data_IF_470517371522
#
_entry.id   IF_470517371522
#
_cell.length_a   1.000
_cell.length_b   1.000
_cell.length_c   1.000
_cell.angle_alpha   90.00
_cell.angle_beta   90.00
_cell.angle_gamma   90.00
#
_symmetry.space_group_name_H-M   'P 1'
#
loop_
_entity.id
_entity.type
_entity.pdbx_description
1 polymer ?
#
# COMPACT_ATOMS: atom_id res chain seq x y z
N UNK A 1 22.10 13.53 13.32
CA UNK A 1 21.57 13.20 11.98
C UNK A 1 20.21 13.79 11.68
N UNK A 2 19.60 14.14 10.48
CA UNK A 2 18.28 14.90 10.09
C UNK A 2 17.86 13.46 9.56
N UNK A 3 17.01 12.30 10.90
CA UNK A 3 16.85 11.10 10.89
C UNK A 3 15.45 10.97 9.57
N UNK A 4 15.07 12.26 9.11
CA UNK A 4 14.18 12.17 7.54
C UNK A 4 14.76 13.08 6.31
N UNK A 5 16.04 13.07 6.43
CA UNK A 5 16.65 13.67 5.43
C UNK A 5 17.81 11.37 5.04
N UNK A 6 17.69 11.28 6.24
CA UNK A 6 18.40 10.04 6.17
C UNK A 6 17.52 8.69 5.64
N UNK A 7 16.26 8.74 5.71
CA UNK A 7 14.72 8.04 5.27
C UNK A 7 14.47 8.16 3.76
N UNK A 8 15.16 10.12 3.57
CA UNK A 8 14.73 9.91 1.76
C UNK A 8 15.99 9.29 1.28
N UNK A 9 17.08 9.56 1.62
CA UNK A 9 18.31 9.01 0.91
C UNK A 9 18.39 7.35 1.15
N UNK A 10 18.08 7.05 1.97
CA UNK A 10 17.19 5.66 1.92
C UNK A 10 16.67 4.88 1.42
N UNK A 11 15.05 5.57 1.33
CA UNK A 11 14.48 5.66 0.00
C UNK A 11 14.94 5.72 -1.22
N UNK A 12 15.28 7.14 -1.40
CA UNK A 12 15.69 6.72 -3.05
C UNK A 12 16.99 5.64 -3.36
N UNK A 13 17.84 5.70 -2.83
CA UNK A 13 18.89 4.63 -2.80
C UNK A 13 17.89 3.42 -2.91
N UNK A 14 17.31 2.93 -2.10
CA UNK A 14 16.25 1.99 -2.40
C UNK A 14 15.49 1.61 -3.83
N UNK A 15 15.07 2.31 -4.32
CA UNK A 15 14.62 2.84 -5.27
C UNK A 15 15.18 2.87 -6.64
N UNK A 16 15.79 3.82 -6.29
CA UNK A 16 17.28 3.47 -7.37
C UNK A 16 17.72 1.73 -7.87
N UNK A 17 18.13 0.88 -6.34
CA UNK A 17 18.16 -0.58 -6.95
C UNK A 17 17.06 -1.34 -7.67
N UNK A 18 15.82 -0.88 -7.25
CA UNK A 18 14.65 -1.29 -7.95
C UNK A 18 14.68 -0.86 -9.29
N UNK A 19 15.33 0.10 -9.89
CA UNK A 19 14.44 0.72 -10.73
C UNK A 19 16.24 0.05 -11.85
N UNK A 20 17.39 0.44 -11.36
CA UNK A 20 18.62 -0.68 -12.14
C UNK A 20 17.69 -2.37 -12.29
N UNK A 21 17.30 -3.02 -11.23
CA UNK A 21 16.67 -4.13 -11.70
C UNK A 21 15.58 -4.32 -12.29
N UNK A 22 14.76 -3.44 -12.79
CA UNK A 22 13.55 -2.98 -13.35
C UNK A 22 14.27 -2.97 -14.69
N UNK A 23 15.11 -2.13 -15.29
CA UNK A 23 16.01 -1.54 -16.33
C UNK A 23 16.38 -2.83 -16.70
N UNK A 24 17.38 -3.69 -16.35
CA UNK A 24 17.91 -5.11 -16.16
C UNK A 24 16.87 -6.26 -16.57
N UNK A 25 15.45 -5.90 -16.01
CA UNK A 25 14.59 -6.94 -16.74
C UNK A 25 13.30 -6.40 -16.98
N UNK A 26 12.73 -5.08 -17.78
CA UNK A 26 12.70 -4.34 -18.82
C UNK A 26 11.08 -4.59 -18.44
N UNK A 27 11.25 -4.46 -16.98
CA UNK A 27 9.69 -5.10 -16.46
C UNK A 27 9.49 -4.28 -14.84
N UNK A 28 8.67 -2.94 -15.00
CA UNK A 28 8.62 -2.49 -13.79
C UNK A 28 7.96 -2.67 -12.81
N UNK A 29 7.05 -3.35 -12.84
CA UNK A 29 6.25 -4.62 -12.30
C UNK A 29 6.77 -4.93 -10.30
N UNK A 30 8.20 -4.51 -10.13
CA UNK A 30 9.11 -4.64 -8.70
C UNK A 30 8.46 -3.77 -8.15
N UNK A 31 8.49 -2.43 -8.43
CA UNK A 31 7.86 -1.02 -7.78
C UNK A 31 6.45 -1.73 -6.98
N UNK A 32 5.89 -2.05 -7.62
CA UNK A 32 4.55 -2.86 -6.45
C UNK A 32 4.93 -3.35 -5.29
N UNK A 33 5.73 -4.48 -5.30
CA UNK A 33 6.30 -5.12 -4.21
C UNK A 33 7.21 -4.68 -3.59
N UNK A 34 7.77 -3.32 -3.70
CA UNK A 34 8.84 -2.14 -3.31
C UNK A 34 8.06 -1.21 -2.29
N UNK A 35 6.80 -1.11 -2.45
CA UNK A 35 5.77 -0.25 -2.14
C UNK A 35 6.04 -0.25 -0.74
N UNK A 36 5.41 -1.43 0.06
CA UNK A 36 5.36 -1.68 1.53
C UNK A 36 7.06 -1.57 1.92
N UNK A 37 7.74 -1.99 1.33
CA UNK A 37 9.31 -2.01 1.71
C UNK A 37 10.43 -0.77 2.04
N UNK A 38 9.25 0.56 1.33
CA UNK A 38 9.74 1.84 1.30
C UNK A 38 9.42 2.38 3.15
N UNK A 39 8.46 2.10 3.59
CA UNK A 39 7.92 2.00 4.96
C UNK A 39 8.70 1.41 6.28
N UNK A 40 9.37 0.25 5.53
CA UNK A 40 10.46 -0.51 6.72
C UNK A 40 11.58 0.27 6.45
N UNK A 41 12.37 0.78 5.37
CA UNK A 41 13.30 1.91 5.20
C UNK A 41 13.13 2.79 6.20
N UNK A 42 11.90 3.89 5.90
CA UNK A 42 11.73 5.03 6.80
C UNK A 42 11.81 4.84 8.47
N UNK A 43 11.17 3.38 8.59
CA UNK A 43 10.87 3.20 9.95
C UNK A 43 12.58 2.78 10.46
N UNK A 44 13.03 2.22 9.88
CA UNK A 44 14.52 1.39 10.56
C UNK A 44 15.22 3.21 10.85
N UNK A 45 15.17 4.06 10.06
CA UNK A 45 15.80 5.15 10.18
C UNK A 45 15.58 5.90 11.48
N UNK A 46 13.76 5.85 11.05
CA UNK A 46 12.99 6.73 12.48
C UNK A 46 13.58 6.43 14.14
N UNK A 47 14.29 4.85 13.98
CA UNK A 47 13.99 4.11 15.16
C UNK A 47 15.68 3.69 15.78
N UNK A 48 15.98 5.08 14.93
CA UNK A 48 17.65 5.83 15.56
C UNK A 48 17.57 5.79 17.78
N UNK A 49 16.47 5.96 18.06
CA UNK A 49 16.74 6.11 19.53
C UNK A 49 17.45 5.18 20.51
N UNK A 50 18.11 5.63 21.39
CA UNK A 50 18.89 4.67 22.59
C UNK A 50 17.92 4.16 23.12
N UNK A 51 16.55 4.35 22.86
CA UNK A 51 15.21 3.50 23.90
C UNK A 51 14.09 2.96 23.16
N UNK A 52 13.56 1.93 22.56
CA UNK A 52 12.46 2.04 21.60
C UNK A 52 11.52 1.35 22.91
N UNK A 53 10.54 2.09 23.06
CA UNK A 53 9.11 1.43 23.92
C UNK A 53 8.36 0.77 23.51
N UNK A 54 7.80 -0.34 24.28
CA UNK A 54 6.67 -1.35 24.08
C UNK A 54 5.78 -1.14 22.47
N UNK A 55 5.18 0.60 22.72
CA UNK A 55 4.50 1.11 21.52
C UNK A 55 4.91 0.68 20.17
N UNK A 56 6.02 1.37 20.47
CA UNK A 56 7.26 1.55 19.42
C UNK A 56 7.31 0.27 18.88
N UNK A 57 7.89 -0.91 19.40
CA UNK A 57 8.20 -2.08 18.95
C UNK A 57 6.91 -2.44 18.52
N UNK A 58 5.60 -2.65 19.32
CA UNK A 58 4.49 -3.41 18.38
C UNK A 58 4.24 -2.52 16.94
N UNK A 59 3.80 -1.47 17.23
CA UNK A 59 3.98 -1.11 15.51
C UNK A 59 5.23 -1.12 14.71
N UNK A 60 6.22 -1.12 15.22
CA UNK A 60 7.23 -1.98 14.20
C UNK A 60 7.23 -3.21 13.42
N UNK A 61 6.92 -4.03 14.48
CA UNK A 61 6.42 -5.32 14.58
C UNK A 61 5.31 -5.60 13.51
N UNK A 62 4.15 -4.85 13.45
CA UNK A 62 3.43 -4.90 12.81
C UNK A 62 3.20 -4.37 11.73
N UNK A 63 4.27 -3.22 11.25
CA UNK A 63 4.08 -2.95 9.88
C UNK A 63 5.36 -3.68 9.08
N UNK A 64 6.25 -4.31 9.83
CA UNK A 64 6.91 -5.25 9.28
C UNK A 64 6.20 -6.84 8.70
N UNK A 65 5.70 -7.35 9.70
CA UNK A 65 4.39 -8.10 9.14
C UNK A 65 3.52 -7.68 7.89
N UNK A 66 3.59 -6.63 7.97
CA UNK A 66 2.81 -6.30 6.99
C UNK A 66 3.34 -6.36 5.47
N UNK A 67 4.51 -5.39 5.58
CA UNK A 67 5.24 -5.08 4.49
C UNK A 67 5.92 -6.34 3.82
N UNK A 68 6.45 -6.89 4.74
CA UNK A 68 6.75 -8.43 3.98
C UNK A 68 5.63 -9.44 3.67
N UNK A 69 4.77 -9.30 4.15
CA UNK A 69 3.43 -10.08 3.27
C UNK A 69 3.20 -9.46 2.42
N UNK A 70 3.12 -8.25 2.08
CA UNK A 70 2.95 -7.37 0.69
C UNK A 70 3.59 -7.77 -0.37
N UNK A 71 4.69 -7.73 -0.08
CA UNK A 71 5.66 -7.23 -0.83
C UNK A 71 6.05 -8.90 -1.68
N UNK A 72 6.20 -10.24 -0.55
CA UNK A 72 5.68 -11.63 -0.77
C UNK A 72 4.55 -11.85 -1.53
N UNK A 73 3.69 -11.68 -1.05
CA UNK A 73 2.50 -11.72 -2.36
C UNK A 73 2.67 -11.11 -3.48
N UNK A 74 3.16 -9.96 -3.71
CA UNK A 74 3.30 -9.25 -5.06
C UNK A 74 4.31 -10.03 -5.72
N UNK A 75 5.15 -10.26 -5.59
CA UNK A 75 6.43 -10.52 -5.57
C UNK A 75 5.84 -12.14 -6.62
N UNK A 76 4.99 -13.16 -5.40
CA UNK A 76 4.76 -14.46 -6.19
C UNK A 76 3.49 -13.70 -7.12
N UNK A 77 2.80 -13.14 -6.95
CA UNK A 77 1.68 -12.70 -7.71
C UNK A 77 1.98 -12.42 -9.12
N UNK A 78 3.03 -11.64 -9.05
CA UNK A 78 3.49 -11.11 -10.50
C UNK A 78 4.65 -11.91 -10.99
N UNK A 79 5.08 -13.04 -10.27
CA UNK A 79 5.80 -13.81 -11.13
C UNK A 79 5.91 -14.32 -12.31
N UNK A 80 6.76 -14.27 -13.22
CA UNK A 80 6.33 -14.34 -14.43
C UNK A 80 5.31 -14.02 -15.22
N UNK A 81 4.67 -13.27 -14.92
CA UNK A 81 3.79 -12.17 -16.02
C UNK A 81 4.67 -11.45 -16.21
N UNK A 82 3.47 -10.74 -17.66
CA UNK A 82 4.24 -9.44 -17.93
C UNK A 82 4.26 -8.32 -17.59
N UNK A 83 4.61 -7.60 -17.38
CA UNK A 83 4.72 -5.73 -17.14
C UNK A 83 2.91 -5.79 -16.79
N UNK A 84 2.68 -4.80 -16.10
CA UNK A 84 1.23 -4.68 -15.86
C UNK A 84 0.76 -3.51 -16.82
N UNK A 85 -0.59 -3.84 -17.27
CA UNK A 85 -1.20 -3.10 -17.88
C UNK A 85 -1.11 -1.43 -18.20
N UNK A 86 -0.97 -0.77 -16.77
CA UNK A 86 -1.34 0.31 -16.27
C UNK A 86 0.21 0.70 -16.48
N UNK A 87 1.52 -0.03 -16.53
CA UNK A 87 3.03 0.19 -16.56
C UNK A 87 3.22 0.28 -18.37
N UNK A 88 2.44 -0.73 -18.43
CA UNK A 88 2.56 -0.86 -20.50
C UNK A 88 2.30 0.28 -21.43
N UNK A 89 1.45 0.78 -20.44
CA UNK A 89 0.32 2.40 -21.09
C UNK A 89 1.64 3.58 -20.52
N UNK A 90 2.07 3.55 -19.45
CA UNK A 90 2.91 4.58 -18.75
C UNK A 90 4.02 4.96 -20.00
N UNK A 91 4.70 3.50 -20.06
CA UNK A 91 5.70 3.03 -20.87
C UNK A 91 5.54 3.83 -22.25
N UNK A 92 4.08 3.72 -23.00
CA UNK A 92 3.83 4.02 -24.29
C UNK A 92 3.74 5.46 -24.53
N UNK A 93 3.17 6.10 -23.40
CA UNK A 93 2.97 7.40 -23.62
C UNK A 93 4.38 8.46 -23.24
N UNK A 94 5.20 7.25 -22.67
CA UNK A 94 6.78 8.42 -22.45
C UNK A 94 7.94 7.89 -23.30
N UNK A 95 7.87 6.88 -23.90
CA UNK A 95 8.33 6.59 -25.38
C UNK A 95 9.01 7.49 -25.71
N UNK A 96 10.28 7.01 -26.48
CA UNK A 96 11.49 6.69 -26.51
C UNK A 96 12.45 6.70 -25.20
N UNK A 97 11.81 7.87 -24.70
CA UNK A 97 12.92 8.06 -22.98
C UNK A 97 12.14 7.47 -21.92
N UNK A 98 11.19 6.29 -21.78
CA UNK A 98 11.27 5.91 -20.64
C UNK A 98 11.94 5.35 -19.83
N UNK A 99 12.99 4.84 -19.75
CA UNK A 99 14.12 3.86 -19.22
C UNK A 99 14.56 5.20 -17.95
N UNK A 100 14.78 6.29 -18.82
CA UNK A 100 14.98 7.02 -17.91
C UNK A 100 13.90 7.72 -17.56
N UNK A 101 12.74 8.26 -17.87
CA UNK A 101 11.67 8.95 -17.30
C UNK A 101 11.40 7.68 -16.17
N UNK A 102 11.11 6.54 -16.21
CA UNK A 102 10.85 6.04 -14.87
C UNK A 102 11.45 5.75 -13.54
N UNK A 103 12.45 6.11 -13.70
CA UNK A 103 13.07 6.47 -12.17
C UNK A 103 12.77 7.34 -11.31
N UNK A 104 12.18 8.82 -12.48
CA UNK A 104 11.80 9.95 -11.44
C UNK A 104 9.78 9.58 -11.25
N UNK A 105 9.50 9.14 -12.43
CA UNK A 105 8.00 9.55 -12.31
C UNK A 105 7.11 8.28 -11.61
N UNK A 106 8.20 7.06 -11.49
CA UNK A 106 7.78 5.66 -11.03
C UNK A 106 8.71 5.81 -9.62
N UNK A 107 10.02 5.23 -9.67
CA UNK A 107 10.06 4.98 -8.74
C UNK A 107 10.83 6.08 -6.98
N UNK A 108 11.13 6.93 -8.04
CA UNK A 108 11.58 8.57 -6.98
C UNK A 108 10.21 9.16 -6.67
N UNK A 109 9.32 9.22 -7.66
CA UNK A 109 7.52 9.39 -7.02
C UNK A 109 7.09 8.34 -5.22
N UNK A 110 7.48 6.72 -6.14
CA UNK A 110 7.10 6.00 -4.81
C UNK A 110 7.59 6.26 -3.72
N UNK A 111 9.15 6.25 -3.82
CA UNK A 111 10.06 6.29 -2.42
C UNK A 111 9.69 7.86 -1.69
N UNK A 112 9.50 9.31 -2.35
CA UNK A 112 8.76 10.28 -1.99
C UNK A 112 7.66 10.22 -1.08
N UNK A 113 6.26 9.75 -2.06
CA UNK A 113 5.57 9.56 -1.49
C UNK A 113 4.83 8.46 -0.14
N UNK A 114 6.16 7.50 -0.39
CA UNK A 114 6.29 6.71 1.20
C UNK A 114 6.75 7.16 1.97
N UNK A 115 7.84 8.56 1.76
CA UNK A 115 8.22 8.96 2.81
C UNK A 115 7.14 10.14 3.28
N UNK A 116 6.23 10.93 2.84
CA UNK A 116 5.06 11.56 3.19
C UNK A 116 4.20 11.03 4.13
N UNK A 117 3.81 9.59 3.74
CA UNK A 117 2.78 8.99 4.03
C UNK A 117 3.91 8.45 5.31
N UNK A 118 4.58 7.95 5.64
CA UNK A 118 5.54 7.44 6.89
C UNK A 118 5.33 8.78 7.85
N UNK A 119 5.03 9.57 7.65
CA UNK A 119 5.14 10.91 8.30
C UNK A 119 4.60 10.39 9.90
N UNK A 120 3.34 10.04 9.94
CA UNK A 120 2.74 9.32 11.65
C UNK A 120 3.95 8.58 12.25
N UNK A 121 4.60 7.60 11.67
CA UNK A 121 5.38 7.09 11.94
C UNK A 121 6.71 7.86 12.82
N UNK A 122 7.06 8.85 11.83
CA UNK A 122 8.16 9.71 11.81
C UNK A 122 7.84 10.36 13.64
N UNK A 123 6.70 10.55 14.09
CA UNK A 123 6.11 11.16 15.22
C UNK A 123 6.14 10.08 16.62
N UNK A 124 5.81 8.77 15.79
CA UNK A 124 5.66 7.56 16.68
C UNK A 124 7.04 7.38 17.42
N UNK A 125 8.06 7.44 16.25
CA UNK A 125 9.28 7.38 16.71
C UNK A 125 10.31 8.17 17.57
N UNK A 126 9.99 9.41 16.97
CA UNK A 126 10.64 10.84 17.42
C UNK A 126 9.65 11.81 18.19
N UNK A 127 8.90 11.08 19.41
CA UNK A 127 7.76 12.30 19.71
C UNK A 127 8.56 13.28 20.96
N UNK A 128 7.89 14.11 20.69
CA UNK A 128 8.73 16.08 21.11
C UNK A 128 8.26 15.97 22.83
N UNK A 129 7.50 14.88 22.94
CA UNK A 129 7.33 14.74 24.81
C UNK A 129 6.88 13.29 25.10
N UNK A 130 7.52 13.06 26.27
CA UNK A 130 7.76 11.46 27.05
C UNK A 130 6.15 10.97 26.97
N UNK A 131 5.17 10.59 26.84
CA UNK A 131 3.84 10.41 26.96
C UNK A 131 3.90 8.72 27.36
N UNK A 132 2.80 8.82 28.51
CA UNK A 132 3.19 6.99 28.55
C UNK A 132 1.69 6.78 27.85
N UNK A 133 1.45 5.45 28.32
CA UNK A 133 0.35 4.36 27.87
C UNK A 133 -0.96 5.88 27.57
N UNK A 134 -1.42 5.19 26.23
CA UNK A 134 -2.65 6.30 25.74
C UNK A 134 -3.50 5.57 25.66
N UNK A 135 -4.75 5.22 25.68
CA UNK A 135 -6.07 4.46 25.75
C UNK A 135 -6.45 4.02 24.04
N UNK A 136 -5.72 4.73 23.35
CA UNK A 136 -6.03 4.69 21.93
C UNK A 136 -5.43 3.96 21.10
N UNK A 137 -3.80 3.28 21.83
CA UNK A 137 -2.93 2.62 21.09
C UNK A 137 -3.71 0.86 21.70
N UNK A 138 -3.94 0.71 21.98
CA UNK A 138 -5.34 -0.57 21.81
C UNK A 138 -5.65 -0.28 20.81
N UNK A 139 -6.80 0.58 20.18
CA UNK A 139 -7.53 0.42 18.81
C UNK A 139 -6.70 0.49 18.04
N UNK A 140 -5.28 1.21 18.01
CA UNK A 140 -4.35 1.68 17.04
C UNK A 140 -3.78 -0.05 16.72
N UNK A 141 -3.53 -0.73 17.43
CA UNK A 141 -2.76 -2.34 17.18
C UNK A 141 -4.16 -3.04 16.58
N UNK A 142 -5.36 -2.82 17.19
CA UNK A 142 -6.79 -3.60 16.69
C UNK A 142 -6.67 -3.47 15.17
N UNK A 143 -7.03 -2.16 14.63
CA UNK A 143 -6.83 -1.92 13.49
C UNK A 143 -5.66 -2.52 12.51
N UNK A 144 -4.66 -1.94 12.70
CA UNK A 144 -3.85 -2.87 11.87
C UNK A 144 -4.11 -3.95 11.45
N UNK A 145 -3.80 -4.72 12.71
CA UNK A 145 -3.88 -6.20 13.03
C UNK A 145 -5.51 -6.94 12.16
N UNK A 146 -6.12 -6.34 12.06
CA UNK A 146 -7.76 -6.35 11.25
C UNK A 146 -6.99 -6.25 9.92
N UNK A 147 -6.75 -4.76 9.90
CA UNK A 147 -6.51 -4.66 8.58
C UNK A 147 -5.17 -5.62 7.63
N UNK A 148 -4.33 -5.97 8.70
CA UNK A 148 -3.70 -6.74 7.77
C UNK A 148 -4.05 -8.43 7.37
N UNK A 149 -4.85 -8.85 8.59
CA UNK A 149 -6.06 -9.61 8.09
C UNK A 149 -6.66 -9.71 7.15
N UNK A 150 -7.34 -8.89 7.33
CA UNK A 150 -8.27 -8.16 6.31
C UNK A 150 -8.10 -8.47 4.25
N UNK A 151 -6.95 -7.78 4.65
CA UNK A 151 -6.15 -7.52 3.29
C UNK A 151 -5.30 -9.07 2.90
N UNK A 152 -4.97 -10.02 4.15
CA UNK A 152 -4.52 -11.73 3.18
C UNK A 152 -5.81 -12.38 3.09
N UNK A 153 -6.86 -12.17 3.93
CA UNK A 153 -8.28 -13.02 3.18
C UNK A 153 -8.38 -12.59 1.86
N UNK A 154 -8.13 -11.33 1.72
CA UNK A 154 -8.82 -10.64 0.67
C UNK A 154 -7.91 -11.34 -0.88
N UNK A 155 -6.58 -11.32 -0.68
CA UNK A 155 -5.51 -11.70 -1.24
C UNK A 155 -5.58 -12.96 -1.74
N UNK A 156 -5.92 -13.80 -0.90
CA UNK A 156 -6.06 -15.21 -0.66
C UNK A 156 -7.06 -15.62 -1.86
N UNK A 157 -8.41 -15.00 -1.31
CA UNK A 157 -9.45 -15.30 -1.91
C UNK A 157 -9.42 -14.78 -3.55
N UNK A 158 -8.47 -14.00 -3.79
CA UNK A 158 -8.46 -13.34 -5.27
C UNK A 158 -7.39 -14.61 -5.58
N UNK A 159 -6.40 -14.80 -5.36
CA UNK A 159 -5.43 -15.68 -5.98
C UNK A 159 -5.85 -16.90 -5.87
N UNK A 160 -6.73 -17.74 -5.39
CA UNK A 160 -7.24 -19.22 -5.26
C UNK A 160 -8.44 -19.04 -6.76
N UNK A 161 -9.06 -17.92 -6.48
CA UNK A 161 -10.11 -17.93 -7.74
C UNK A 161 -9.74 -17.24 -9.04
N UNK A 162 -8.04 -16.47 -9.52
CA UNK A 162 -7.83 -16.86 -10.09
C UNK A 162 -7.01 -18.07 -11.36
N UNK A 163 -6.77 -19.00 -9.75
CA UNK A 163 -6.42 -20.22 -10.23
C UNK A 163 -7.38 -21.35 -10.50
N UNK A 164 -8.79 -21.31 -10.27
CA UNK A 164 -9.87 -22.29 -10.41
C UNK A 164 -10.96 -21.74 -11.47
N UNK A 165 -10.62 -20.48 -11.91
CA UNK A 165 -12.05 -20.16 -12.91
C UNK A 165 -11.37 -19.51 -14.04
N UNK A 166 -12.12 -19.81 -15.23
CA UNK A 166 -11.70 -19.50 -16.29
C UNK A 166 -11.70 -17.46 -16.62
N UNK A 167 -10.91 -17.27 -17.58
CA UNK A 167 -10.77 -15.25 -17.65
C UNK A 167 -11.72 -15.12 -17.96
N UNK A 168 -12.24 -13.77 -17.55
CA UNK A 168 -13.58 -13.48 -17.78
C UNK A 168 -14.16 -13.15 -16.37
N UNK A 169 -14.43 -14.11 -15.63
CA UNK A 169 -15.22 -14.27 -14.68
C UNK A 169 -14.62 -13.30 -13.33
N UNK A 170 -15.76 -12.94 -13.13
CA UNK A 170 -15.39 -12.12 -11.50
C UNK A 170 -15.67 -12.56 -10.15
N UNK A 171 -14.40 -12.58 -9.61
CA UNK A 171 -14.96 -12.54 -8.15
C UNK A 171 -15.49 -11.79 -7.10
N UNK A 172 -16.86 -12.30 -6.49
CA UNK A 172 -18.26 -11.85 -5.99
C UNK A 172 -18.25 -12.40 -5.05
N UNK A 173 -17.55 -13.41 -4.22
CA UNK A 173 -17.79 -13.95 -3.04
C UNK A 173 -16.50 -13.51 -1.52
N UNK A 174 -16.80 -14.71 -0.56
CA UNK A 174 -16.32 -14.05 0.09
C UNK A 174 -16.26 -12.13 0.81
N UNK A 175 -14.99 -11.55 0.87
CA UNK A 175 -14.77 -10.45 1.38
C UNK A 175 -14.79 -9.43 -0.42
N UNK A 176 -15.15 -10.00 -1.16
CA UNK A 176 -15.35 -9.56 -2.64
C UNK A 176 -16.77 -9.41 -2.46
N UNK A 177 -18.04 -9.87 -2.04
CA UNK A 177 -19.06 -9.78 -2.29
C UNK A 177 -19.34 -8.53 -1.84
N UNK A 178 -18.52 -7.58 -1.08
CA UNK A 178 -18.51 -6.84 -0.12
C UNK A 178 -18.33 -5.43 -0.21
N UNK A 179 -17.33 -5.62 -1.66
CA UNK A 179 -16.56 -4.33 -1.42
C UNK A 179 -15.69 -5.09 -3.04
N UNK A 180 -15.55 -4.14 -4.13
CA UNK A 180 -14.97 -4.45 -5.35
C UNK A 180 -13.26 -4.35 -4.97
N UNK A 181 -12.70 -4.18 -3.69
CA UNK A 181 -11.25 -3.74 -3.32
C UNK A 181 -10.75 -4.00 -2.49
N UNK A 182 -11.42 -5.27 -1.54
CA UNK A 182 -11.39 -5.21 0.26
C UNK A 182 -10.08 -5.46 0.89
N UNK A 183 -9.01 -5.73 -0.50
CA UNK A 183 -7.66 -5.70 -0.06
C UNK A 183 -7.28 -3.82 0.51
N UNK A 184 -7.52 -3.45 -0.41
CA UNK A 184 -7.47 -1.56 -0.37
C UNK A 184 -8.24 -1.23 1.23
N UNK A 185 -9.19 -1.84 1.55
CA UNK A 185 -10.08 -1.64 2.89
C UNK A 185 -8.91 -1.56 4.07
N UNK A 186 -8.34 -3.09 3.64
CA UNK A 186 -7.14 -3.34 5.18
C UNK A 186 -6.29 -2.84 5.04
N UNK A 187 -5.85 -2.01 3.55
CA UNK A 187 -4.65 -1.26 3.83
C UNK A 187 -5.24 0.58 4.63
N UNK A 188 -6.19 0.54 3.84
CA UNK A 188 -6.81 1.73 4.84
C UNK A 188 -7.08 1.64 6.70
N UNK A 189 -6.82 0.19 7.08
CA UNK A 189 -7.48 0.31 8.46
C UNK A 189 -5.96 0.03 8.87
N UNK A 190 -5.34 -0.08 8.09
CA UNK A 190 -3.67 0.04 8.71
C UNK A 190 -2.99 1.44 8.74
N UNK A 191 -3.41 1.96 7.43
CA UNK A 191 -2.77 3.67 7.68
C UNK A 191 -3.63 4.42 8.76
N UNK A 192 -4.97 4.25 8.66
CA UNK A 192 -5.46 5.32 10.00
C UNK A 192 -5.36 4.85 10.89
N UNK A 193 -4.86 3.16 11.26
CA UNK A 193 -4.70 2.90 12.45
C UNK A 193 -3.43 3.62 13.09
N UNK A 194 -2.40 3.71 12.19
CA UNK A 194 -1.04 4.17 12.44
C UNK A 194 -1.44 6.23 12.88
N UNK A 195 -2.03 5.75 12.25
CA UNK A 195 -2.66 7.55 12.63
C UNK A 195 -3.16 7.73 14.13
N UNK A 196 -4.47 6.97 14.28
CA UNK A 196 -5.20 6.58 15.77
C UNK A 196 -3.59 6.10 16.68
N UNK A 197 -2.81 5.80 16.67
CA UNK A 197 -1.50 5.64 17.18
C UNK A 197 -0.35 7.25 17.40
N UNK A 198 -0.66 8.00 16.35
CA UNK A 198 0.21 9.47 16.05
C UNK A 198 -0.54 10.22 16.83
N UNK A 199 -1.65 10.60 16.33
CA UNK A 199 -2.57 11.37 16.30
C UNK A 199 -2.41 12.35 18.38
N UNK A 200 -2.15 11.37 19.31
CA UNK A 200 -1.55 11.75 20.14
C UNK A 200 -0.41 13.09 20.74
N UNK A 201 0.40 12.91 19.63
CA UNK A 201 1.43 13.86 19.58
C UNK A 201 1.46 15.05 19.12
N UNK A 202 0.24 15.71 18.97
CA UNK A 202 -0.76 16.73 19.31
C UNK A 202 -0.47 17.24 17.28
N UNK A 203 -0.10 16.61 16.46
CA UNK A 203 0.38 17.63 15.50
C UNK A 203 -1.04 17.38 14.81
N UNK A 204 -1.62 18.30 13.87
CA UNK A 204 -2.48 18.26 12.91
C UNK A 204 -2.43 17.46 11.79
N UNK A 205 -1.28 18.02 10.96
CA UNK A 205 -0.97 17.16 10.01
C UNK A 205 -0.42 15.92 9.58
N UNK A 206 -0.54 15.06 10.96
CA UNK A 206 0.01 13.90 11.11
C UNK A 206 -1.44 13.08 10.43
N UNK A 207 -2.86 13.96 10.16
CA UNK A 207 -3.71 13.18 9.15
C UNK A 207 -3.52 13.32 7.76
N UNK A 208 -2.96 14.14 7.36
CA UNK A 208 -2.53 13.82 5.53
C UNK A 208 -2.37 12.83 5.17
N UNK A 209 -1.68 11.94 6.31
CA UNK A 209 -0.74 10.49 5.86
C UNK A 209 -2.04 9.80 5.60
N UNK A 210 -3.09 9.28 6.01
CA UNK A 210 -4.22 8.58 5.83
C UNK A 210 -5.03 9.44 5.05
N UNK A 211 -5.65 10.52 4.83
CA UNK A 211 -5.58 10.92 3.56
C UNK A 211 -5.30 11.08 2.53
N UNK A 212 -4.40 11.31 2.39
CA UNK A 212 -2.86 11.03 0.94
C UNK A 212 -3.24 9.35 0.54
N UNK A 213 -3.13 8.34 1.45
CA UNK A 213 -3.14 6.82 1.48
C UNK A 213 -4.47 6.80 0.62
N UNK A 214 -5.75 7.07 1.40
CA UNK A 214 -6.92 7.19 0.82
C UNK A 214 -7.20 7.72 -0.58
N UNK A 215 -6.87 8.90 -0.59
CA UNK A 215 -6.95 9.86 -1.86
C UNK A 215 -6.20 8.68 -2.82
N UNK A 216 -5.02 8.39 -3.00
CA UNK A 216 -4.18 7.57 -4.26
C UNK A 216 -5.02 5.88 -4.58
N UNK A 217 -4.98 5.53 -3.00
CA UNK A 217 -5.92 3.83 -2.63
C UNK A 217 -7.52 4.25 -4.24
N UNK A 218 -8.33 5.47 -3.58
CA UNK A 218 -9.35 5.53 -4.56
C UNK A 218 -8.80 6.00 -6.13
N UNK A 219 -8.51 6.58 -6.36
CA UNK A 219 -8.34 7.42 -7.94
C UNK A 219 -6.73 7.22 -8.67
N UNK A 220 -5.72 6.76 -7.50
CA UNK A 220 -4.50 6.42 -8.38
C UNK A 220 -4.04 5.17 -8.13
N UNK A 221 -3.90 4.45 -7.26
CA UNK A 221 -3.25 3.27 -7.42
C UNK A 221 -4.21 1.91 -8.19
N UNK A 222 -5.12 1.48 -7.95
CA UNK A 222 -6.12 0.54 -8.84
C UNK A 222 -7.54 0.51 -8.90
N UNK A 223 -8.36 1.40 -8.11
CA UNK A 223 -10.19 1.09 -8.63
C UNK A 223 -10.51 1.76 -9.36
N UNK A 224 -10.39 2.95 -9.58
CA UNK A 224 -10.75 3.90 -11.11
C UNK A 224 -10.01 3.32 -11.96
N UNK A 225 -9.09 3.56 -12.23
CA UNK A 225 -8.13 3.19 -13.59
C UNK A 225 -8.47 1.80 -14.37
N UNK A 226 -8.33 1.19 -12.80
CA UNK A 226 -8.40 -0.38 -13.31
C UNK A 226 -10.12 -0.95 -14.08
N UNK A 227 -10.97 -0.01 -13.06
CA UNK A 227 -12.36 -0.51 -13.52
C UNK A 227 -12.81 0.10 -14.77
N UNK A 228 -12.13 0.86 -15.11
CA UNK A 228 -12.62 1.87 -16.71
C UNK A 228 -12.02 1.08 -17.52
N UNK A 229 -10.72 0.40 -17.61
CA UNK A 229 -10.20 -0.63 -18.65
C UNK A 229 -10.50 -2.22 -18.25
N UNK A 230 -10.89 -2.60 -17.03
CA UNK A 230 -11.30 -3.63 -16.97
C UNK A 230 -12.63 -4.02 -17.05
N UNK A 231 -13.72 -3.16 -17.81
CA UNK A 231 -15.36 -3.64 -18.17
C UNK A 231 -14.85 -4.16 -20.01
N UNK A 232 -14.08 -3.20 -20.41
CA UNK A 232 -13.62 -3.87 -21.65
C UNK A 232 -12.86 -5.18 -21.49
N UNK A 233 -12.35 -5.79 -20.98
CA UNK A 233 -12.22 -7.26 -20.97
C UNK A 233 -12.89 -7.99 -20.21
N UNK A 234 -14.04 -7.69 -19.60
CA UNK A 234 -14.76 -8.40 -18.36
C UNK A 234 -16.23 -8.06 -18.56
N UNK A 235 -16.98 -7.79 -19.33
CA UNK A 235 -18.27 -7.74 -19.60
C UNK A 235 -18.88 -7.51 -18.46
N UNK A 236 -19.45 -8.90 -17.35
CA UNK A 236 -19.45 -9.34 -16.53
C UNK A 236 -19.17 -8.06 -15.24
N UNK A 237 -18.06 -7.69 -15.52
CA UNK A 237 -17.76 -6.68 -14.15
C UNK A 237 -18.63 -5.27 -14.37
N UNK A 238 -19.16 -5.40 -15.06
CA UNK A 238 -20.11 -3.73 -15.14
C UNK A 238 -21.04 -3.70 -14.26
N UNK A 239 -21.76 -5.46 -14.19
CA UNK A 239 -22.85 -5.88 -13.02
C UNK A 239 -22.41 -5.58 -12.31
N UNK A 240 -21.45 -6.26 -11.42
CA UNK A 240 -20.29 -6.21 -10.24
C UNK A 240 -20.47 -4.25 -9.69
N UNK A 241 -19.97 -3.63 -10.65
CA UNK A 241 -20.14 -2.34 -10.64
C UNK A 241 -20.85 -1.34 -9.55
N UNK A 242 -22.17 -1.90 -10.20
CA UNK A 242 -23.31 -1.99 -9.82
C UNK A 242 -24.22 -1.93 -8.64
N UNK A 243 -23.48 -3.02 -8.64
CA UNK A 243 -24.14 -3.83 -7.05
C UNK A 243 -23.62 -3.35 -5.88
N UNK A 244 -21.57 -3.39 -6.18
CA UNK A 244 -21.02 -3.65 -5.10
C UNK A 244 -20.50 -2.50 -5.10
N UNK A 245 -20.24 -1.85 -3.41
CA UNK A 245 -19.22 -0.96 -3.08
C UNK A 245 -17.67 -1.21 -3.69
N UNK A 246 -17.10 0.22 -3.84
CA UNK A 246 -15.70 0.40 -4.66
C UNK A 246 -14.77 0.04 -3.20
N UNK A 247 -14.49 0.24 -2.66
CA UNK A 247 -13.67 0.11 -1.17
C UNK A 247 -14.21 -0.48 0.18
N UNK A 248 -15.35 0.66 0.55
CA UNK A 248 -15.49 0.51 1.64
C UNK A 248 -16.48 -0.51 2.03
N UNK A 249 -16.52 -1.78 3.14
CA UNK A 249 -17.31 -2.96 2.50
C UNK A 249 -18.22 -2.86 2.87
N UNK A 250 -19.72 -3.12 2.34
CA UNK A 250 -21.01 -2.45 2.34
C UNK A 250 -21.76 -3.96 2.14
N UNK A 251 -23.16 -4.32 2.00
CA UNK A 251 -23.87 -4.92 1.53
C UNK A 251 -24.13 -4.77 0.32
N UNK A 252 -24.10 -5.60 -0.74
CA UNK A 252 -24.59 -5.28 -2.34
C UNK A 252 -26.20 -4.72 -2.57
N UNK A 253 -26.07 -4.25 -3.61
CA UNK A 253 -27.69 -4.02 -3.64
C UNK A 253 -28.57 -4.86 -4.64
N UNK A 254 -29.57 -4.95 -4.41
CA UNK A 254 -30.46 -5.91 -5.15
C UNK A 254 -30.00 -5.96 -6.49
N UNK A 255 -29.97 -6.75 -6.95
CA UNK A 255 -30.03 -6.56 -8.66
C UNK A 255 -31.57 -6.72 -9.04
#
# INVERSE_FOLDING_TARGET
>A
MNVYLDALLFSLLFGLVGWIYSFVKTNVNIVDSMWSLFFIVNIACFAQANSISDNQWMIYALLVIWAVRLSAYLCIRNANKPEDSRYQDIRRNYSPHFPLKSLFIIFIFQAVLALIISYPLYYIFNPIDEQGWNFLMPLSYLMIAIGILYETIADYQLYKFKKTNASGEVSNTGLWRYSRHPNYFGELLITWGIFVNAIQFGHIFIIISPLLMTYFLFKFSGAGLMEETIINRKPKYKKYIQSTNSILPWLPKES
#
